data_IF_716570300264
#
_entry.id   IF_716570300264
#
_cell.length_a   1.000
_cell.length_b   1.000
_cell.length_c   1.000
_cell.angle_alpha   90.00
_cell.angle_beta   90.00
_cell.angle_gamma   90.00
#
_symmetry.space_group_name_H-M   'P 1'
#
loop_
_entity.id
_entity.type
_entity.pdbx_description
1 polymer ?
#
# COMPACT_ATOMS: atom_id res chain seq x y z
N UNK A 1 0.17 12.17 -3.31
CA UNK A 1 -0.02 12.68 -1.48
C UNK A 1 -0.01 14.04 -2.12
N UNK A 2 -0.64 14.77 -1.33
CA UNK A 2 -1.16 16.39 -1.98
C UNK A 2 -0.82 17.76 -0.41
N UNK A 3 0.19 17.02 0.55
CA UNK A 3 0.48 17.56 1.63
C UNK A 3 -0.28 18.69 2.83
N UNK A 4 -1.24 18.02 2.59
CA UNK A 4 -2.29 18.88 3.25
C UNK A 4 -2.13 18.00 4.69
N UNK A 5 -2.25 17.28 5.59
CA UNK A 5 -1.95 16.49 6.83
C UNK A 5 -0.44 17.10 7.40
N UNK A 6 0.50 16.63 6.67
CA UNK A 6 2.35 17.29 6.79
C UNK A 6 2.82 17.93 5.28
N UNK A 7 3.65 19.18 5.99
CA UNK A 7 4.45 19.28 4.72
C UNK A 7 5.34 18.48 3.85
N UNK A 8 5.62 18.71 2.82
CA UNK A 8 6.59 17.89 2.14
C UNK A 8 7.82 17.08 2.52
N UNK A 9 8.65 18.01 3.20
CA UNK A 9 9.66 17.60 4.22
C UNK A 9 8.99 16.21 5.33
N UNK A 10 8.14 16.74 5.85
CA UNK A 10 7.89 15.44 6.32
C UNK A 10 7.05 14.31 6.10
N UNK A 11 6.22 14.25 5.13
CA UNK A 11 5.55 13.54 4.23
C UNK A 11 6.25 12.73 3.82
N UNK A 12 7.34 12.72 2.86
CA UNK A 12 8.53 12.54 2.54
C UNK A 12 9.28 11.54 3.39
N UNK A 13 9.60 12.43 4.73
CA UNK A 13 9.86 11.15 6.03
C UNK A 13 9.53 10.24 6.40
N UNK A 14 7.85 10.46 6.34
CA UNK A 14 6.86 9.27 6.71
C UNK A 14 7.00 8.17 5.57
N UNK A 15 6.76 8.65 4.50
CA UNK A 15 7.58 7.48 3.32
C UNK A 15 8.80 7.05 2.94
N UNK A 16 9.63 7.42 3.68
CA UNK A 16 11.15 7.05 3.40
C UNK A 16 11.15 5.61 3.84
N UNK A 17 11.63 4.60 2.84
CA UNK A 17 12.10 3.07 3.45
C UNK A 17 13.28 3.46 4.49
N UNK A 18 13.09 3.43 6.00
CA UNK A 18 13.58 2.94 7.47
C UNK A 18 14.11 1.52 7.59
N UNK A 19 13.36 0.84 7.43
CA UNK A 19 13.92 -0.29 7.28
C UNK A 19 12.95 -1.34 6.66
N UNK A 20 14.24 -2.67 6.24
CA UNK A 20 13.58 -3.57 5.02
C UNK A 20 13.51 -4.71 6.27
N UNK A 21 12.29 -5.25 5.68
CA UNK A 21 11.16 -6.27 6.67
C UNK A 21 11.80 -7.66 5.84
N UNK A 22 11.08 -7.86 4.50
CA UNK A 22 11.91 -8.91 3.52
C UNK A 22 12.48 -8.10 2.43
N UNK A 23 12.26 -9.34 1.56
CA UNK A 23 13.19 -9.07 0.34
C UNK A 23 12.35 -7.44 -0.90
N UNK A 24 11.00 -7.80 -0.80
CA UNK A 24 10.12 -6.32 -1.59
C UNK A 24 9.21 -6.09 -0.76
N UNK A 25 9.43 -6.22 1.14
CA UNK A 25 8.98 -5.14 2.11
C UNK A 25 9.86 -4.40 2.76
N UNK A 26 8.99 -2.76 2.68
CA UNK A 26 9.68 -2.23 3.57
C UNK A 26 9.31 -1.61 4.73
N UNK A 27 8.99 -0.53 5.60
CA UNK A 27 8.61 0.26 6.28
C UNK A 27 9.00 1.56 6.45
N UNK A 28 8.06 2.24 6.61
CA UNK A 28 7.98 3.77 6.69
C UNK A 28 7.92 3.75 8.16
N UNK A 29 7.42 5.60 8.53
CA UNK A 29 6.98 5.83 9.89
C UNK A 29 5.52 5.68 9.86
N UNK A 30 5.05 4.11 10.36
CA UNK A 30 4.05 3.92 10.45
C UNK A 30 2.75 3.17 9.14
N UNK A 31 4.04 3.03 8.00
CA UNK A 31 2.98 2.58 6.72
C UNK A 31 3.87 1.80 6.08
N UNK A 32 3.38 0.58 6.01
CA UNK A 32 4.23 -0.61 4.75
C UNK A 32 4.63 -0.05 3.33
N UNK A 33 5.64 -0.12 2.44
CA UNK A 33 6.07 0.15 1.48
C UNK A 33 6.77 -1.37 0.80
N UNK A 34 5.64 -1.32 -0.27
CA UNK A 34 6.28 -2.40 -1.35
C UNK A 34 6.65 -1.54 -2.54
N UNK A 35 7.79 -2.74 -2.68
CA UNK A 35 8.54 -2.63 -4.20
C UNK A 35 8.75 -3.40 -5.51
N UNK A 36 8.76 -3.02 -6.11
CA UNK A 36 8.86 -3.93 -7.80
C UNK A 36 10.43 -4.63 -7.29
N UNK A 37 10.36 -5.51 -8.32
CA UNK A 37 12.25 -6.07 -8.65
C UNK A 37 12.76 -4.87 -9.01
N UNK A 38 12.20 -3.97 -9.45
CA UNK A 38 13.33 -2.96 -10.03
C UNK A 38 13.49 -1.72 -9.12
N UNK A 39 13.15 -1.77 -8.05
CA UNK A 39 13.16 -1.37 -6.69
C UNK A 39 12.61 0.33 -6.89
N UNK A 40 11.40 -0.06 -7.45
CA UNK A 40 10.62 0.97 -7.68
C UNK A 40 9.27 0.74 -6.69
N UNK A 41 8.87 1.98 -5.97
CA UNK A 41 7.39 1.91 -4.99
C UNK A 41 6.53 1.56 -5.83
N UNK A 42 6.07 0.25 -5.29
CA UNK A 42 4.73 -0.13 -6.20
C UNK A 42 3.57 -0.12 -5.25
N UNK A 43 3.49 -0.17 -4.19
CA UNK A 43 2.85 0.31 -3.36
C UNK A 43 2.93 1.57 -1.89
N UNK A 44 1.88 1.92 -1.27
CA UNK A 44 2.01 1.91 0.19
C UNK A 44 0.78 1.55 0.59
N UNK A 45 0.80 0.76 1.73
CA UNK A 45 -0.15 0.65 2.17
C UNK A 45 -0.49 0.23 3.82
N UNK A 46 -1.42 -0.04 4.36
CA UNK A 46 -2.03 -0.10 5.27
C UNK A 46 -2.98 -1.57 5.45
N UNK A 47 -3.17 -2.30 7.01
CA UNK A 47 -3.62 -3.36 7.17
C UNK A 47 -3.74 -3.39 8.89
N UNK A 48 -4.83 -4.14 8.86
CA UNK A 48 -5.04 -4.26 10.30
C UNK A 48 -6.40 -5.67 10.49
N UNK A 49 -6.14 -6.37 11.24
CA UNK A 49 -7.20 -7.71 11.87
C UNK A 49 -7.28 -7.68 13.57
N UNK A 50 -8.34 -7.86 13.27
CA UNK A 50 -8.69 -7.95 15.06
C UNK A 50 -10.67 -9.21 14.78
N UNK A 51 -10.69 -9.97 15.83
CA UNK A 51 -11.66 -10.46 15.47
C UNK A 51 -12.56 -9.79 15.36
N UNK A 52 -12.94 -10.42 14.13
CA UNK A 52 -14.23 -9.78 13.13
C UNK A 52 -14.73 -9.07 12.07
N UNK A 53 -13.11 -8.70 11.87
CA UNK A 53 -12.13 -7.41 11.29
C UNK A 53 -11.18 -7.48 10.85
N UNK A 54 -11.40 -7.43 9.08
CA UNK A 54 -10.29 -7.37 8.55
C UNK A 54 -10.25 -6.03 7.63
N UNK A 55 -9.02 -5.79 7.16
CA UNK A 55 -8.51 -4.29 6.70
C UNK A 55 -7.64 -4.27 5.75
N UNK A 56 -7.80 -3.72 4.58
CA UNK A 56 -6.73 -3.28 3.97
C UNK A 56 -6.46 -2.14 2.94
N UNK A 57 -6.03 -1.14 3.02
CA UNK A 57 -6.02 -0.29 2.19
C UNK A 57 -4.22 0.79 1.08
N UNK A 58 -4.38 0.56 0.25
CA UNK A 58 -3.28 1.05 -0.91
C UNK A 58 -3.27 2.09 -1.56
N UNK A 59 -2.45 2.86 -1.93
CA UNK A 59 -1.78 3.83 -2.94
C UNK A 59 -1.16 3.38 -3.47
N UNK A 60 -1.27 3.10 -4.89
CA UNK A 60 -0.52 2.85 -6.15
C UNK A 60 -0.33 4.39 -6.53
N UNK A 61 1.26 4.97 -6.53
CA UNK A 61 1.37 6.18 -7.06
C UNK A 61 1.57 6.32 -8.55
N UNK A 62 2.05 5.41 -9.21
CA UNK A 62 2.08 5.41 -10.48
C UNK A 62 0.76 5.24 -11.66
N UNK A 63 -0.12 4.99 -11.10
CA UNK A 63 -1.34 4.89 -11.44
C UNK A 63 -2.33 6.30 -11.30
N UNK A 64 -2.02 6.78 -9.58
CA UNK A 64 -2.84 7.72 -8.88
C UNK A 64 -4.46 7.16 -8.30
N UNK A 65 -4.47 5.70 -8.39
CA UNK A 65 -5.14 5.13 -7.66
C UNK A 65 -4.96 4.26 -6.07
N UNK A 66 -6.47 4.85 -5.39
CA UNK A 66 -6.68 4.46 -3.88
C UNK A 66 -7.66 2.86 -3.57
N UNK A 67 -6.99 1.94 -3.13
CA UNK A 67 -8.04 0.98 -3.33
C UNK A 67 -7.93 1.14 -1.39
N UNK A 68 -9.65 0.40 -0.97
CA UNK A 68 -9.73 0.37 0.09
C UNK A 68 -10.82 -1.19 0.48
N UNK A 69 -10.53 -1.52 0.94
CA UNK A 69 -11.35 -2.96 1.48
C UNK A 69 -11.54 -2.95 2.91
N UNK A 70 -12.48 -2.95 3.41
CA UNK A 70 -13.55 -3.33 4.62
C UNK A 70 -14.01 -4.36 4.88
N UNK A 71 -13.60 -4.99 5.81
CA UNK A 71 -14.67 -6.47 6.08
C UNK A 71 -14.94 -6.34 7.53
N UNK A 72 -16.36 -6.36 7.96
CA UNK A 72 -16.64 -7.48 9.18
C UNK A 72 -16.55 -8.76 9.24
N UNK A 73 -15.57 -9.11 8.48
CA UNK A 73 -15.09 -10.44 8.75
C UNK A 73 -13.80 -10.60 9.46
N UNK A 74 -12.93 -11.56 10.14
CA UNK A 74 -11.92 -11.68 10.31
C UNK A 74 -10.54 -12.20 9.58
N UNK A 75 -11.59 -12.29 8.13
CA UNK A 75 -10.02 -12.68 6.85
C UNK A 75 -11.33 -11.82 5.96
N UNK A 76 -10.37 -12.08 4.92
CA UNK A 76 -11.15 -11.94 3.30
C UNK A 76 -10.62 -10.63 2.71
N UNK A 77 -10.15 -9.73 3.59
CA UNK A 77 -9.94 -8.13 3.03
C UNK A 77 -8.68 -8.21 2.24
N UNK A 78 -7.68 -9.26 2.09
CA UNK A 78 -6.47 -9.39 1.93
C UNK A 78 -6.98 -10.22 0.27
N UNK A 79 -7.68 -11.31 0.32
CA UNK A 79 -8.27 -11.82 -0.79
C UNK A 79 -8.68 -11.08 -2.23
N UNK A 80 -9.42 -9.91 -1.35
CA UNK A 80 -9.98 -8.72 -2.62
C UNK A 80 -9.21 -8.20 -3.06
N UNK A 81 -8.58 -7.50 -1.90
CA UNK A 81 -7.12 -6.37 -2.25
C UNK A 81 -6.25 -7.03 -3.50
N UNK A 82 -5.77 -8.67 -3.45
CA UNK A 82 -5.20 -9.28 -4.03
C UNK A 82 -5.78 -9.16 -5.49
N UNK A 83 -6.65 -9.48 -5.48
CA UNK A 83 -7.42 -9.71 -6.66
C UNK A 83 -7.55 -8.32 -7.51
N UNK A 84 -7.87 -7.38 -6.68
CA UNK A 84 -8.01 -6.06 -7.37
C UNK A 84 -6.63 -5.22 -7.54
N UNK A 85 -5.47 -5.73 -7.12
CA UNK A 85 -4.18 -5.75 -7.55
C UNK A 85 -3.92 -5.93 -8.67
N UNK A 86 -4.37 -7.35 -9.16
CA UNK A 86 -3.97 -7.83 -10.33
C UNK A 86 -4.56 -7.71 -11.74
N UNK A 87 -5.67 -6.62 -11.37
CA UNK A 87 -6.45 -6.07 -12.35
C UNK A 87 -5.51 -4.32 -12.75
N UNK A 88 -4.97 -4.06 -11.58
CA UNK A 88 -4.24 -3.00 -11.61
C UNK A 88 -3.01 -3.23 -12.05
N UNK A 89 -2.21 -3.93 -12.34
CA UNK A 89 -0.69 -4.08 -12.72
C UNK A 89 -1.53 -4.40 -14.08
N UNK A 90 -2.52 -5.25 -14.70
CA UNK A 90 -2.55 -5.27 -16.20
C UNK A 90 -3.10 -3.70 -16.71
N UNK A 91 -3.48 -3.28 -15.82
CA UNK A 91 -3.70 -1.73 -16.19
C UNK A 91 -2.34 -1.08 -16.92
N UNK A 92 -1.24 -1.49 -15.80
CA UNK A 92 -0.08 -0.53 -15.79
C UNK A 92 0.85 -0.93 -17.44
N UNK A 93 0.64 -2.05 -17.23
CA UNK A 93 1.13 -2.74 -18.64
C UNK A 93 0.87 -2.71 -19.62
N UNK A 94 -0.45 -1.89 -19.89
CA UNK A 94 -1.28 -1.35 -21.20
C UNK A 94 -0.71 0.31 -21.45
N UNK A 95 -0.23 0.64 -20.54
CA UNK A 95 0.61 1.96 -20.87
C UNK A 95 1.68 2.53 -21.36
#
# INVERSE_FOLDING_TARGET
MNYKLLNETYTNKLLSTHTQVNESGYYGYGIWIKKTTENNILKYHIMGYDPGVSFHSAHYPDLSINVVVCSNKSDGAFDIMSGIEEELVKIKDLK
#
